data_IF_902019703722
#
_entry.id   IF_902019703722
#
_cell.length_a   1.000
_cell.length_b   1.000
_cell.length_c   1.000
_cell.angle_alpha   90.00
_cell.angle_beta   90.00
_cell.angle_gamma   90.00
#
_symmetry.space_group_name_H-M   'P 1'
#
loop_
_entity.id
_entity.type
_entity.pdbx_description
1 polymer ?
#
# COMPACT_ATOMS: atom_id res chain seq x y z
N UNK A 1 -21.98 -26.51 1.07
CA UNK A 1 -20.73 -25.98 0.44
C UNK A 1 -20.03 -25.61 1.42
N UNK A 2 -19.94 -24.38 1.48
CA UNK A 2 -18.76 -23.96 2.39
C UNK A 2 -18.75 -24.35 4.16
N UNK A 3 -19.91 -24.83 4.58
CA UNK A 3 -19.95 -25.75 5.28
C UNK A 3 -18.75 -26.98 6.02
N UNK A 4 -18.50 -27.90 4.84
CA UNK A 4 -17.62 -28.46 4.58
C UNK A 4 -16.02 -28.12 4.13
N UNK A 5 -15.51 -27.14 4.49
CA UNK A 5 -14.45 -26.24 4.45
C UNK A 5 -13.47 -26.85 5.74
N UNK A 6 -12.65 -27.67 5.28
CA UNK A 6 -11.45 -27.98 6.24
C UNK A 6 -10.62 -26.94 6.08
N UNK A 7 -9.96 -26.77 7.80
CA UNK A 7 -8.88 -25.46 7.42
C UNK A 7 -7.32 -26.31 8.09
N UNK A 8 -6.61 -25.77 6.98
CA UNK A 8 -5.23 -26.65 7.19
C UNK A 8 -4.33 -24.99 7.35
N UNK A 9 -4.33 -24.14 7.18
CA UNK A 9 -3.78 -23.11 7.92
C UNK A 9 -4.16 -21.61 8.05
N UNK A 10 -4.27 -20.93 8.87
CA UNK A 10 -4.50 -19.30 8.83
C UNK A 10 -3.63 -18.28 8.85
N UNK A 11 -4.11 -17.23 8.14
CA UNK A 11 -2.89 -16.27 7.96
C UNK A 11 -3.65 -15.22 8.74
N UNK A 12 -2.77 -13.92 9.26
CA UNK A 12 -3.53 -12.88 9.33
C UNK A 12 -2.41 -12.07 8.67
N UNK A 13 -3.92 -11.06 8.09
CA UNK A 13 -3.25 -9.94 6.82
C UNK A 13 -3.67 -8.33 7.63
N UNK A 14 -3.22 -7.49 7.29
CA UNK A 14 -3.61 -6.00 7.82
C UNK A 14 -5.28 -5.91 7.82
N UNK A 15 -5.79 -6.10 6.57
CA UNK A 15 -7.49 -5.70 6.32
C UNK A 15 -8.24 -7.54 6.93
N UNK A 16 -7.61 -8.47 6.37
CA UNK A 16 -7.86 -10.01 6.56
C UNK A 16 -7.46 -10.64 7.30
N UNK A 17 -8.39 -12.12 7.61
CA UNK A 17 -7.81 -13.04 8.18
C UNK A 17 -8.32 -14.02 6.81
N UNK A 18 -6.83 -15.29 6.68
CA UNK A 18 -6.70 -15.42 5.29
C UNK A 18 -7.29 -16.99 5.68
N UNK A 19 -8.12 -18.18 5.64
CA UNK A 19 -7.95 -19.56 5.80
C UNK A 19 -7.78 -20.12 4.82
N UNK A 20 -6.69 -20.94 4.78
CA UNK A 20 -6.36 -22.15 3.43
C UNK A 20 -6.47 -23.60 3.83
N UNK A 21 -7.50 -24.61 3.04
CA UNK A 21 -7.88 -25.81 3.40
C UNK A 21 -8.32 -26.07 1.92
N UNK A 22 -9.23 -26.89 2.24
CA UNK A 22 -10.08 -27.80 1.17
C UNK A 22 -11.11 -27.62 1.42
N UNK A 23 -12.32 -27.70 0.09
CA UNK A 23 -13.73 -27.90 0.62
C UNK A 23 -14.01 -29.50 -0.76
N UNK A 24 -14.64 -30.75 -0.27
CA UNK A 24 -14.69 -31.91 -1.45
C UNK A 24 -13.33 -32.47 -1.67
N UNK A 25 -12.11 -31.93 -0.61
CA UNK A 25 -10.76 -32.27 -1.09
C UNK A 25 -10.05 -31.68 -2.31
N UNK A 26 -11.12 -30.86 -2.54
CA UNK A 26 -9.98 -29.33 -3.54
C UNK A 26 -9.48 -28.07 -2.83
N UNK A 27 -8.19 -27.76 -3.35
CA UNK A 27 -8.25 -26.50 -2.69
C UNK A 27 -8.97 -25.56 -2.20
N UNK A 28 -9.13 -24.75 -1.75
CA UNK A 28 -9.69 -23.42 -0.91
C UNK A 28 -9.03 -22.36 -0.07
N UNK A 29 -9.68 -21.16 -0.54
CA UNK A 29 -8.94 -19.69 0.31
C UNK A 29 -10.17 -19.56 0.72
N UNK A 30 -10.44 -19.07 1.92
CA UNK A 30 -11.21 -18.29 2.29
C UNK A 30 -10.93 -17.02 2.92
N UNK A 31 -11.50 -15.69 2.51
CA UNK A 31 -10.99 -14.52 2.94
C UNK A 31 -12.00 -13.64 4.35
N UNK A 32 -11.58 -13.92 5.26
CA UNK A 32 -12.09 -13.04 5.93
C UNK A 32 -12.31 -11.92 6.59
N UNK A 33 -12.96 -10.33 6.60
CA UNK A 33 -12.30 -9.14 6.86
C UNK A 33 -12.08 -8.73 8.30
N UNK A 34 -11.42 -8.48 8.23
CA UNK A 34 -10.91 -8.08 10.02
C UNK A 34 -12.17 -6.77 10.07
N UNK A 35 -13.34 -7.00 10.69
CA UNK A 35 -14.90 -6.12 10.81
C UNK A 35 -14.55 -5.12 11.69
N UNK A 36 -14.24 -3.85 11.38
CA UNK A 36 -14.72 -2.55 12.24
C UNK A 36 -16.44 -2.37 12.93
N UNK A 37 -16.29 -2.50 14.31
CA UNK A 37 -17.66 -1.95 14.60
C UNK A 37 -18.21 -0.83 13.79
N UNK A 38 -19.28 -0.66 13.42
CA UNK A 38 -19.85 0.56 12.56
C UNK A 38 -20.77 1.71 13.58
N UNK A 39 -20.72 3.26 13.43
CA UNK A 39 -21.16 3.42 14.37
C UNK A 39 -22.93 3.41 14.76
N UNK A 40 -23.94 2.99 13.68
CA UNK A 40 -25.30 2.26 13.72
C UNK A 40 -24.71 0.78 14.79
N UNK A 41 -24.10 0.26 14.72
CA UNK A 41 -23.44 -0.88 15.70
C UNK A 41 -22.80 -0.86 16.36
N UNK A 42 -22.40 0.39 17.08
CA UNK A 42 -21.93 0.23 18.08
C UNK A 42 -22.26 0.42 19.34
N UNK A 43 -24.05 1.29 19.38
CA UNK A 43 -24.74 1.23 20.38
C UNK A 43 -25.65 -0.04 21.19
N UNK A 44 -25.71 -0.91 19.95
CA UNK A 44 -26.45 -2.38 19.97
C UNK A 44 -25.09 -3.14 20.70
N UNK A 45 -23.98 -3.51 20.15
CA UNK A 45 -23.15 -3.77 20.89
C UNK A 45 -22.52 -3.81 22.19
N UNK A 46 -22.26 -2.31 22.47
CA UNK A 46 -22.28 -1.95 24.20
C UNK A 46 -23.80 -2.14 25.34
N UNK A 47 -24.84 -2.42 24.24
CA UNK A 47 -25.88 -3.14 25.18
C UNK A 47 -25.83 -4.88 25.55
N UNK A 48 -24.92 -5.09 24.46
CA UNK A 48 -24.63 -6.66 25.00
C UNK A 48 -24.24 -7.03 26.62
N UNK A 49 -23.66 -8.59 27.01
CA UNK A 49 -23.27 -8.46 28.31
C UNK A 49 -21.20 -8.29 28.10
N UNK A 50 -21.25 -6.94 28.65
CA UNK A 50 -19.79 -6.79 28.66
C UNK A 50 -18.77 -7.09 29.73
N UNK A 51 -17.83 -7.03 29.68
CA UNK A 51 -17.24 -7.58 31.36
C UNK A 51 -15.79 -6.52 30.82
N UNK A 52 -15.53 -5.76 31.83
CA UNK A 52 -14.54 -5.34 32.19
C UNK A 52 -13.08 -5.91 32.73
N UNK A 53 -11.94 -5.48 31.59
CA UNK A 53 -10.57 -6.30 31.70
C UNK A 53 -9.62 -5.53 32.31
N UNK A 54 -9.39 -4.51 32.16
CA UNK A 54 -8.67 -3.62 32.75
C UNK A 54 -9.45 -2.34 32.95
N UNK A 55 -8.80 -1.42 34.10
CA UNK A 55 -9.00 -0.14 34.54
C UNK A 55 -7.78 0.42 35.10
N UNK A 56 -7.33 1.57 34.54
CA UNK A 56 -6.66 2.46 35.37
C UNK A 56 -6.81 3.90 34.92
N UNK A 57 -6.99 4.46 36.32
CA UNK A 57 -7.16 5.85 36.10
C UNK A 57 -8.47 6.41 35.35
N UNK A 58 -8.48 6.71 34.00
CA UNK A 58 -9.81 6.87 33.58
C UNK A 58 -10.02 6.27 32.50
N UNK A 59 -8.76 5.50 32.23
CA UNK A 59 -8.95 4.17 31.07
C UNK A 59 -9.47 2.89 31.49
N UNK A 60 -10.19 2.90 30.64
CA UNK A 60 -11.18 1.29 30.70
C UNK A 60 -11.45 0.88 29.29
N UNK A 61 -10.76 -1.16 29.76
CA UNK A 61 -11.57 -1.65 28.71
C UNK A 61 -12.10 -2.55 28.58
N UNK A 62 -13.13 -3.07 28.16
CA UNK A 62 -14.15 -4.00 28.19
C UNK A 62 -13.62 -5.23 26.66
N UNK A 63 -14.14 -6.21 27.33
CA UNK A 63 -14.90 -7.54 26.35
C UNK A 63 -15.83 -7.25 25.84
N UNK A 64 -16.54 -7.55 24.72
CA UNK A 64 -18.25 -7.80 24.92
C UNK A 64 -17.85 -8.67 23.88
N UNK A 65 -19.06 -9.73 24.06
CA UNK A 65 -19.52 -11.08 22.94
C UNK A 65 -21.25 -10.29 22.18
N UNK A 66 -20.91 -9.98 21.01
CA UNK A 66 -21.75 -9.98 19.97
C UNK A 66 -22.07 -10.39 19.09
N UNK A 67 -22.88 -10.87 18.48
CA UNK A 67 -23.35 -10.95 17.08
C UNK A 67 -22.64 -9.91 16.12
N UNK A 68 -21.94 -10.40 15.15
CA UNK A 68 -21.39 -9.64 14.16
C UNK A 68 -21.96 -10.15 12.71
N UNK A 69 -22.64 -9.21 11.44
CA UNK A 69 -22.68 -9.84 10.91
C UNK A 69 -20.91 -9.58 9.37
N UNK A 70 -20.56 -10.28 8.94
CA UNK A 70 -18.97 -10.42 8.51
C UNK A 70 -19.65 -10.90 6.88
N UNK A 71 -19.01 -10.35 5.66
CA UNK A 71 -18.96 -10.59 4.37
C UNK A 71 -17.84 -11.23 4.22
N UNK A 72 -17.66 -12.43 3.50
CA UNK A 72 -16.61 -12.75 3.63
C UNK A 72 -16.49 -13.27 1.89
N UNK A 73 -15.17 -13.86 1.78
CA UNK A 73 -14.75 -14.47 0.24
C UNK A 73 -14.58 -16.07 0.49
N UNK A 74 -14.88 -16.14 -0.78
CA UNK A 74 -14.23 -17.50 -1.27
C UNK A 74 -13.82 -17.61 -2.43
N UNK A 75 -12.45 -18.28 -2.90
CA UNK A 75 -12.33 -18.72 -3.83
C UNK A 75 -11.52 -19.97 -4.17
N UNK A 76 -12.59 -21.37 -4.80
CA UNK A 76 -12.22 -22.23 -4.92
C UNK A 76 -13.00 -23.08 -6.23
N UNK A 77 -12.40 -24.31 -7.16
CA UNK A 77 -11.32 -24.46 -6.41
C UNK A 77 -9.90 -23.29 -6.32
N UNK A 78 -9.37 -23.57 -5.39
CA UNK A 78 -7.99 -22.12 -5.89
C UNK A 78 -6.90 -22.81 -6.22
N UNK A 79 -6.46 -22.11 -7.79
CA UNK A 79 -5.08 -22.38 -8.28
C UNK A 79 -4.00 -22.25 -7.50
N UNK A 80 -2.59 -22.82 -7.64
CA UNK A 80 -1.67 -22.67 -6.71
C UNK A 80 -1.42 -20.88 -7.16
N UNK A 81 -1.74 -20.13 -8.12
CA UNK A 81 -1.13 -18.67 -8.20
C UNK A 81 -1.85 -17.81 -7.29
N UNK A 82 -3.53 -18.32 -6.63
CA UNK A 82 -3.77 -17.94 -5.73
C UNK A 82 -3.04 -18.23 -3.93
N UNK A 83 -2.97 -19.69 -3.46
CA UNK A 83 -2.42 -19.82 -2.84
C UNK A 83 -0.94 -18.90 -2.64
N UNK A 84 -0.32 -18.85 -3.62
CA UNK A 84 0.99 -17.85 -3.70
C UNK A 84 0.67 -16.44 -3.20
N UNK A 85 -0.32 -16.14 -3.53
CA UNK A 85 -0.86 -14.51 -3.43
C UNK A 85 -1.62 -14.50 -2.09
N UNK A 86 -1.73 -15.62 -1.51
CA UNK A 86 -2.34 -15.51 -0.26
C UNK A 86 -1.96 -15.93 1.11
N UNK A 87 -0.82 -16.99 0.73
CA UNK A 87 -0.01 -17.49 1.76
C UNK A 87 1.53 -17.14 1.61
N UNK A 88 1.88 -16.20 0.91
CA UNK A 88 3.54 -15.62 1.13
C UNK A 88 3.13 -14.62 2.34
N UNK A 89 4.69 -15.11 2.92
CA UNK A 89 5.00 -14.51 4.07
C UNK A 89 5.68 -13.00 4.11
N UNK A 90 5.39 -12.02 4.61
CA UNK A 90 5.96 -11.35 4.42
C UNK A 90 7.48 -11.37 5.28
N UNK A 91 8.63 -10.90 4.84
CA UNK A 91 9.94 -10.83 5.33
C UNK A 91 10.55 -9.78 5.11
N UNK A 92 11.40 -9.13 6.27
CA UNK A 92 12.11 -8.06 6.52
C UNK A 92 14.01 -8.61 6.18
N UNK A 93 14.55 -7.62 5.07
CA UNK A 93 15.62 -8.42 4.80
C UNK A 93 16.59 -6.81 4.47
N UNK A 94 17.86 -6.84 4.47
CA UNK A 94 18.74 -6.18 3.80
C UNK A 94 18.95 -6.66 2.22
N UNK A 95 18.76 -5.73 1.30
CA UNK A 95 19.57 -5.82 -0.01
C UNK A 95 20.96 -4.72 0.12
N UNK A 96 21.43 -5.45 -0.59
CA UNK A 96 22.45 -4.68 -1.05
C UNK A 96 22.33 -3.95 -2.51
N UNK A 97 23.34 -2.91 -2.91
CA UNK A 97 23.13 -2.16 -3.94
C UNK A 97 23.46 -3.74 -4.64
N UNK A 98 24.18 -4.42 -5.22
CA UNK A 98 24.66 -5.70 -6.06
C UNK A 98 23.57 -6.05 -6.11
N UNK A 99 22.88 -6.69 -5.01
CA UNK A 99 21.82 -7.14 -5.23
C UNK A 99 20.06 -6.65 -5.66
N UNK A 100 20.20 -5.37 -5.67
CA UNK A 100 19.62 -4.69 -6.49
C UNK A 100 19.58 -4.58 -7.95
N UNK A 101 20.72 -3.91 -8.50
CA UNK A 101 21.22 -4.40 -10.22
C UNK A 101 20.83 -5.55 -10.99
N UNK A 102 21.18 -7.06 -9.88
CA UNK A 102 21.14 -8.14 -10.47
C UNK A 102 19.55 -9.04 -10.46
N UNK A 103 18.67 -7.86 -9.22
CA UNK A 103 17.48 -8.35 -9.24
C UNK A 103 16.59 -7.36 -9.95
N UNK A 104 16.65 -6.25 -10.86
CA UNK A 104 15.96 -5.64 -11.21
C UNK A 104 15.54 -5.81 -12.39
N UNK A 105 14.16 -5.63 -13.05
CA UNK A 105 14.06 -6.34 -13.79
C UNK A 105 13.95 -4.48 -15.29
N UNK A 106 14.09 -4.78 -16.30
CA UNK A 106 14.20 -4.06 -17.26
C UNK A 106 13.06 -4.27 -18.05
N UNK A 107 11.91 -5.21 -17.44
CA UNK A 107 10.39 -5.50 -18.31
C UNK A 107 9.90 -3.57 -18.26
N UNK A 108 9.48 -3.27 -19.07
CA UNK A 108 8.31 -2.48 -19.50
C UNK A 108 7.02 -2.39 -18.57
N UNK A 109 6.51 -1.57 -17.47
CA UNK A 109 5.36 -1.76 -16.82
C UNK A 109 4.23 -1.10 -17.72
N UNK A 110 3.95 -2.39 -18.34
CA UNK A 110 2.62 -2.25 -19.21
C UNK A 110 2.03 -1.02 -19.10
N UNK A 111 1.29 -1.12 -18.11
CA UNK A 111 -0.06 -0.14 -17.72
C UNK A 111 0.74 1.46 -17.82
N UNK A 112 2.03 1.59 -17.01
CA UNK A 112 2.52 2.98 -16.97
C UNK A 112 3.07 3.45 -18.62
N UNK A 113 3.50 2.32 -19.42
CA UNK A 113 3.68 2.89 -21.04
C UNK A 113 2.31 3.26 -21.24
N UNK A 114 1.16 2.51 -20.86
CA UNK A 114 0.64 3.03 -21.97
C UNK A 114 -0.09 4.38 -21.51
N UNK A 115 -0.24 4.82 -20.71
CA UNK A 115 -0.15 6.26 -20.01
C UNK A 115 0.82 6.95 -20.37
N UNK A 116 2.28 7.10 -20.62
CA UNK A 116 3.07 7.50 -20.98
C UNK A 116 3.23 7.80 -22.38
N UNK A 117 2.63 6.97 -23.24
CA UNK A 117 2.57 7.17 -24.86
C UNK A 117 1.08 7.34 -24.87
N UNK A 118 0.43 7.91 -24.04
CA UNK A 118 -1.18 8.51 -24.14
C UNK A 118 -2.16 7.58 -24.95
N UNK A 119 -2.16 6.25 -24.99
CA UNK A 119 -2.80 5.15 -25.66
C UNK A 119 -3.95 4.99 -24.21
N UNK A 120 -4.00 5.47 -23.07
CA UNK A 120 -4.95 5.01 -21.85
C UNK A 120 -4.98 6.80 -21.50
N UNK A 121 -6.38 6.78 -21.96
CA UNK A 121 -7.07 8.67 -21.73
C UNK A 121 -7.36 7.87 -19.58
N UNK A 122 -6.31 8.60 -19.10
CA UNK A 122 -6.65 8.96 -17.87
C UNK A 122 -6.80 9.93 -17.61
N UNK A 123 -7.70 10.71 -17.13
CA UNK A 123 -7.60 12.35 -16.64
C UNK A 123 -6.53 12.49 -15.39
N UNK A 124 -5.77 13.72 -16.41
CA UNK A 124 -4.14 13.94 -15.65
C UNK A 124 -4.47 15.51 -15.11
N UNK A 125 -3.81 15.29 -14.04
CA UNK A 125 -3.97 17.13 -13.03
C UNK A 125 -2.96 17.51 -13.44
N UNK A 126 -1.62 17.36 -13.92
CA UNK A 126 -0.74 17.95 -14.57
C UNK A 126 0.53 17.11 -15.58
N UNK A 127 0.87 17.52 -16.44
CA UNK A 127 1.62 16.92 -17.28
C UNK A 127 2.83 17.92 -18.28
N UNK A 128 4.14 17.52 -17.85
CA UNK A 128 4.99 18.12 -18.70
C UNK A 128 6.08 16.78 -19.10
N UNK A 129 7.28 17.56 -19.77
CA UNK A 129 8.68 16.66 -20.11
C UNK A 129 8.55 15.66 -19.47
N UNK A 130 9.16 15.77 -17.65
CA UNK A 130 9.67 15.04 -16.45
C UNK A 130 8.31 14.45 -16.03
N UNK A 131 7.37 14.45 -15.81
CA UNK A 131 6.22 13.50 -14.55
C UNK A 131 4.57 13.99 -15.51
N UNK A 132 3.80 13.07 -14.69
CA UNK A 132 2.74 13.09 -15.14
C UNK A 132 1.66 12.84 -13.56
N UNK A 133 0.71 13.90 -13.01
CA UNK A 133 0.31 13.51 -12.05
C UNK A 133 -1.05 13.24 -12.24
N UNK A 134 -1.92 12.08 -11.71
CA UNK A 134 -3.48 11.55 -12.19
C UNK A 134 -3.33 11.49 -10.77
N UNK A 135 -5.28 10.57 -10.71
CA UNK A 135 -5.88 10.18 -9.91
C UNK A 135 -5.12 8.72 -9.44
N UNK A 136 -5.20 8.04 -8.68
CA UNK A 136 -4.94 6.68 -7.96
C UNK A 136 -6.35 5.77 -8.11
N UNK A 137 -6.27 4.61 -8.50
CA UNK A 137 -6.93 3.63 -8.67
C UNK A 137 -7.78 3.79 -7.43
N UNK A 138 -7.35 3.83 -6.51
CA UNK A 138 -8.26 3.86 -5.20
C UNK A 138 -8.88 4.77 -4.52
N UNK A 139 -8.78 6.02 -5.29
CA UNK A 139 -9.52 7.22 -4.82
C UNK A 139 -10.93 7.28 -5.27
N UNK A 140 -11.96 7.48 -4.34
CA UNK A 140 -13.07 7.87 -4.94
C UNK A 140 -13.65 8.79 -5.79
N UNK A 141 -13.24 9.83 -5.84
CA UNK A 141 -13.18 11.28 -5.92
C UNK A 141 -14.44 11.85 -5.44
N UNK A 142 -15.43 11.47 -4.38
CA UNK A 142 -16.19 11.88 -3.79
C UNK A 142 -15.87 12.87 -2.49
N UNK A 143 -14.19 12.56 -2.02
CA UNK A 143 -14.16 13.97 -1.28
C UNK A 143 -12.54 14.15 -1.53
N UNK A 144 -11.98 14.92 -0.70
CA UNK A 144 -10.63 15.49 -0.99
C UNK A 144 -9.80 15.03 0.57
N UNK A 145 -11.06 13.97 1.53
CA UNK A 145 -10.28 14.09 3.00
C UNK A 145 -9.84 12.30 2.58
N UNK A 146 -10.42 11.58 1.53
CA UNK A 146 -10.11 10.96 0.93
C UNK A 146 -8.60 10.73 -0.49
N UNK A 147 -8.39 12.02 -0.96
CA UNK A 147 -7.43 12.01 -1.53
C UNK A 147 -6.44 10.99 -1.95
N UNK A 148 -6.35 10.55 -2.96
CA UNK A 148 -5.01 9.58 -3.64
C UNK A 148 -4.99 10.07 -4.88
N UNK A 149 -3.49 10.21 -5.03
CA UNK A 149 -2.62 10.94 -6.26
C UNK A 149 -1.48 10.21 -6.54
N UNK A 150 -1.17 10.16 -7.77
CA UNK A 150 0.36 9.47 -7.93
C UNK A 150 0.92 10.00 -8.86
N UNK A 151 2.13 11.04 -8.76
CA UNK A 151 2.99 10.99 -9.72
C UNK A 151 3.97 10.44 -10.38
N UNK A 152 4.12 10.06 -11.40
CA UNK A 152 4.77 9.34 -12.40
C UNK A 152 6.18 9.88 -12.83
N UNK A 153 7.38 9.89 -12.88
CA UNK A 153 8.38 10.14 -13.76
C UNK A 153 8.13 9.89 -14.71
N UNK A 154 8.62 10.15 -16.27
CA UNK A 154 8.60 9.95 -17.36
C UNK A 154 9.91 9.30 -18.51
N UNK A 155 10.79 9.33 -16.59
CA UNK A 155 12.40 8.74 -17.29
C UNK A 155 12.38 7.11 -16.74
N UNK A 156 12.29 6.50 -18.09
CA UNK A 156 12.32 4.92 -17.89
C UNK A 156 13.73 4.08 -17.25
N UNK A 157 14.55 4.69 -17.36
CA UNK A 157 15.48 4.24 -16.47
C UNK A 157 15.43 4.81 -14.65
N UNK A 158 14.31 5.18 -14.16
CA UNK A 158 14.40 5.53 -12.80
C UNK A 158 13.50 4.29 -12.36
N UNK A 159 13.77 3.18 -11.66
CA UNK A 159 13.22 2.31 -11.43
C UNK A 159 12.45 2.11 -9.92
N UNK A 160 13.53 3.02 -9.39
CA UNK A 160 13.10 2.91 -8.30
C UNK A 160 14.08 4.46 -7.36
N UNK A 161 14.13 4.45 -6.13
CA UNK A 161 14.41 5.87 -5.46
C UNK A 161 16.18 5.44 -5.57
N UNK A 162 16.57 4.03 -5.98
CA UNK A 162 17.99 3.21 -6.15
C UNK A 162 18.92 4.25 -7.43
N UNK A 163 17.84 4.50 -7.95
CA UNK A 163 18.36 5.49 -9.60
C UNK A 163 18.44 6.57 -9.36
N UNK A 164 17.70 7.29 -8.64
CA UNK A 164 17.71 8.84 -8.73
C UNK A 164 19.40 9.06 -7.76
N UNK A 165 19.56 10.01 -9.25
CA UNK A 165 20.99 10.63 -9.44
C UNK A 165 21.12 12.71 -9.56
N UNK A 166 20.11 12.93 -9.58
CA UNK A 166 19.52 14.34 -9.21
C UNK A 166 18.35 14.36 -8.36
N UNK A 167 18.82 15.30 -7.23
CA UNK A 167 17.95 15.99 -6.09
C UNK A 167 16.82 16.71 -6.79
N UNK A 168 17.57 17.45 -7.58
CA UNK A 168 16.49 18.71 -8.50
C UNK A 168 15.05 18.58 -8.98
N UNK A 169 15.53 17.15 -9.88
CA UNK A 169 14.22 16.16 -10.11
C UNK A 169 13.46 15.95 -8.85
N UNK A 170 13.43 15.80 -7.47
CA UNK A 170 12.78 15.61 -6.55
C UNK A 170 11.74 16.88 -6.08
N UNK A 171 12.81 17.92 -5.78
CA UNK A 171 12.69 19.49 -5.45
C UNK A 171 11.14 19.81 -6.72
N UNK A 172 11.71 19.99 -7.98
CA UNK A 172 10.75 19.71 -9.01
C UNK A 172 9.19 19.31 -8.37
N UNK A 173 9.15 18.19 -8.87
CA UNK A 173 8.50 17.13 -8.24
C UNK A 173 7.36 17.58 -7.05
N UNK A 174 8.06 17.84 -6.33
CA UNK A 174 7.45 18.27 -4.98
C UNK A 174 6.97 19.93 -5.41
N UNK A 175 7.23 20.72 -5.71
CA UNK A 175 6.71 22.09 -6.44
C UNK A 175 5.79 21.96 -6.81
N UNK A 176 5.75 21.29 -8.43
CA UNK A 176 4.44 20.69 -8.93
C UNK A 176 3.34 20.32 -8.59
N UNK A 177 3.53 19.20 -7.23
CA UNK A 177 2.95 18.48 -6.35
C UNK A 177 1.68 20.00 -5.12
N UNK A 178 2.44 20.78 -4.87
CA UNK A 178 2.03 21.63 -4.03
C UNK A 178 1.49 22.55 -4.40
N UNK A 179 1.89 22.83 -5.69
CA UNK A 179 0.80 23.66 -7.11
C UNK A 179 -0.35 23.40 -7.56
N UNK A 180 -0.21 22.29 -7.69
CA UNK A 180 -1.81 21.26 -7.98
C UNK A 180 -2.14 20.88 -6.63
N UNK A 181 -1.98 20.68 -6.10
CA UNK A 181 -2.68 20.75 -4.38
C UNK A 181 -4.17 21.82 -4.39
N UNK A 182 -3.43 23.30 -4.92
CA UNK A 182 -4.53 24.05 -4.98
C UNK A 182 -5.82 24.04 -5.75
N UNK A 183 -5.92 23.37 -6.55
CA UNK A 183 -7.00 22.84 -7.18
C UNK A 183 -7.89 22.02 -6.33
N UNK A 184 -7.43 21.54 -5.48
CA UNK A 184 -8.53 20.43 -4.46
C UNK A 184 -8.43 21.31 -3.09
N UNK A 185 -8.08 22.17 -2.89
CA UNK A 185 -8.30 23.43 -1.41
C UNK A 185 -7.05 22.86 -0.27
N UNK A 186 -6.27 22.18 -0.79
CA UNK A 186 -5.08 21.31 -0.17
C UNK A 186 -3.52 22.26 -0.10
N UNK A 187 -3.18 22.36 1.13
CA UNK A 187 -2.32 22.55 1.72
C UNK A 187 -0.65 21.55 1.31
N UNK A 188 0.53 21.62 1.46
CA UNK A 188 1.12 20.53 1.49
C UNK A 188 1.22 19.76 2.77
N UNK A 189 0.64 20.58 3.80
CA UNK A 189 0.31 19.72 5.52
C UNK A 189 -0.39 19.19 5.18
N UNK A 190 -1.22 19.10 4.37
CA UNK A 190 -2.33 18.11 4.36
C UNK A 190 -2.42 16.59 3.60
N UNK A 191 -0.95 16.70 3.19
CA UNK A 191 -0.95 15.60 2.31
C UNK A 191 0.58 14.82 2.97
N UNK A 192 0.38 13.21 2.40
CA UNK A 192 1.79 12.75 2.73
C UNK A 192 2.51 12.36 1.37
N UNK A 193 3.80 12.68 1.29
CA UNK A 193 4.43 12.40 0.05
C UNK A 193 5.81 11.26 -0.07
N UNK A 194 5.22 10.34 -0.61
CA UNK A 194 6.40 9.14 -0.85
C UNK A 194 6.39 7.57 -1.50
N UNK A 195 7.49 7.31 -1.97
CA UNK A 195 7.85 6.03 -1.97
C UNK A 195 7.85 4.89 -1.66
N UNK A 196 7.28 4.17 -2.49
CA UNK A 196 7.35 2.34 -1.95
C UNK A 196 8.92 1.88 -1.95
N UNK A 197 9.45 1.63 -1.71
CA UNK A 197 10.39 0.39 -1.58
C UNK A 197 10.47 -0.98 -0.86
N UNK A 198 10.43 -2.10 -1.78
CA UNK A 198 10.18 -2.17 -2.94
C UNK A 198 9.10 -1.73 -3.39
N UNK A 199 9.28 -1.12 -4.75
CA UNK A 199 8.11 -0.27 -5.41
C UNK A 199 7.33 -1.79 -5.81
N UNK A 200 5.82 -1.56 -6.14
CA UNK A 200 5.03 -2.70 -6.97
C UNK A 200 5.31 -3.03 -8.68
N UNK A 201 5.87 -1.61 -8.55
CA UNK A 201 5.73 -1.21 -10.20
C UNK A 201 7.73 -1.27 -10.13
N UNK A 202 8.26 -1.64 -11.31
CA UNK A 202 9.31 -0.91 -11.14
C UNK A 202 9.72 -0.02 -11.80
N UNK A 203 9.08 1.13 -12.14
CA UNK A 203 9.11 2.59 -12.65
C UNK A 203 8.82 3.21 -11.17
N UNK A 204 9.41 4.46 -11.42
CA UNK A 204 9.53 5.51 -10.08
C UNK A 204 7.92 5.92 -10.44
N UNK A 205 7.82 6.02 -8.86
CA UNK A 205 6.47 6.68 -8.62
C UNK A 205 6.12 7.31 -7.52
N UNK A 206 5.46 8.34 -7.13
CA UNK A 206 5.61 9.53 -5.79
C UNK A 206 4.35 9.24 -5.75
N UNK A 207 3.43 8.41 -4.47
CA UNK A 207 2.40 8.75 -4.04
C UNK A 207 2.17 9.47 -2.69
N UNK A 208 1.06 10.30 -3.49
CA UNK A 208 0.40 11.52 -2.56
C UNK A 208 -1.08 11.54 -2.14
N UNK A 209 -0.97 10.76 -0.68
CA UNK A 209 -2.47 10.76 0.39
C UNK A 209 -2.49 11.93 1.12
N UNK A 210 -3.93 12.26 1.67
CA UNK A 210 -4.65 12.65 2.77
C UNK A 210 -3.71 12.52 4.05
N UNK A 211 -3.59 13.13 4.90
CA UNK A 211 -2.72 12.96 6.18
C UNK A 211 -3.84 12.21 7.01
N UNK A 212 -5.48 12.13 6.67
CA UNK A 212 -6.18 11.57 7.25
C UNK A 212 -6.36 9.87 6.88
N UNK A 213 -5.55 9.49 5.74
CA UNK A 213 -5.06 8.51 5.38
C UNK A 213 -3.90 7.42 5.67
N UNK A 214 -3.30 8.33 6.56
CA UNK A 214 -1.95 8.13 7.37
C UNK A 214 -2.21 6.69 7.95
N UNK A 215 -3.08 5.85 8.15
CA UNK A 215 -2.91 4.64 9.04
C UNK A 215 -3.17 3.11 7.90
N UNK A 216 -3.01 3.77 6.36
CA UNK A 216 -3.19 2.45 5.39
C UNK A 216 -1.99 2.18 5.44
N UNK A 217 -1.85 0.58 5.73
CA UNK A 217 -0.62 -0.38 5.04
C UNK A 217 0.25 0.19 4.19
N UNK A 218 -0.21 1.12 3.20
CA UNK A 218 0.96 1.38 2.45
C UNK A 218 1.60 2.40 2.30
N UNK A 219 1.72 3.23 3.94
CA UNK A 219 2.51 4.15 4.83
C UNK A 219 3.02 3.08 5.42
N UNK A 220 3.50 2.22 5.76
CA UNK A 220 4.22 1.41 6.68
C UNK A 220 5.09 1.34 6.72
N UNK A 221 6.25 1.60 7.94
CA UNK A 221 7.47 2.22 8.03
C UNK A 221 8.67 1.05 7.03
N UNK A 222 8.13 -0.19 7.25
CA UNK A 222 8.83 -1.12 6.29
C UNK A 222 8.68 -1.20 4.51
N UNK A 223 8.02 0.41 4.37
CA UNK A 223 7.59 0.01 2.45
C UNK A 223 8.27 1.42 2.33
N UNK A 224 7.38 2.50 3.10
CA UNK A 224 7.13 3.59 2.35
C UNK A 224 8.66 4.43 2.75
N UNK A 225 8.71 5.33 1.99
CA UNK A 225 10.13 6.54 2.16
C UNK A 225 9.30 7.71 1.99
N UNK A 226 9.33 9.18 2.96
CA UNK A 226 9.23 9.76 2.74
C UNK A 226 9.74 10.86 1.48
N UNK A 227 9.13 11.55 0.99
CA UNK A 227 10.19 12.45 -0.07
C UNK A 227 10.81 13.37 0.61
N UNK A 228 11.11 14.25 1.70
CA UNK A 228 11.43 14.75 2.49
C UNK A 228 12.82 14.24 2.70
N UNK A 229 12.25 12.98 3.22
CA UNK A 229 13.39 12.11 3.37
C UNK A 229 14.57 11.33 2.37
N UNK A 230 14.07 11.35 1.28
CA UNK A 230 14.68 10.79 0.61
C UNK A 230 15.50 12.25 0.04
N UNK A 231 15.08 13.49 -0.46
CA UNK A 231 15.65 14.69 -0.57
C UNK A 231 16.72 14.42 0.34
N UNK A 232 16.31 14.44 1.64
CA UNK A 232 17.38 14.76 2.75
C UNK A 232 18.67 14.18 2.20
N UNK A 233 18.38 12.88 2.84
CA UNK A 233 19.70 11.76 2.25
C UNK A 233 20.25 11.97 0.85
N UNK A 234 19.58 12.18 0.00
CA UNK A 234 20.50 12.67 -1.36
C UNK A 234 21.20 13.80 -1.17
N UNK A 235 20.86 14.66 -0.53
CA UNK A 235 21.62 15.93 -0.11
C UNK A 235 22.53 15.50 0.68
N UNK A 236 22.42 14.78 1.78
CA UNK A 236 23.71 14.66 2.20
C UNK A 236 24.45 13.73 1.69
N UNK A 237 24.29 12.61 0.65
CA UNK A 237 25.53 12.08 -0.07
C UNK A 237 24.12 11.66 -1.67
N UNK A 238 24.77 12.09 -2.44
CA UNK A 238 24.34 11.11 -3.36
C UNK A 238 23.67 9.97 -3.98
N UNK A 239 24.63 8.97 -3.35
CA UNK A 239 24.92 7.81 -3.78
C UNK A 239 23.95 6.73 -2.14
N UNK A 240 23.34 7.89 -1.56
CA UNK A 240 22.94 7.28 0.06
C UNK A 240 21.96 6.32 -0.57
N UNK A 241 21.25 5.93 -1.70
CA UNK A 241 20.37 5.05 -1.80
C UNK A 241 21.20 3.73 -2.41
N UNK A 242 22.54 4.24 -2.89
CA UNK A 242 23.35 2.89 -3.69
C UNK A 242 23.96 1.94 -2.39
N UNK A 243 23.48 2.33 -1.01
CA UNK A 243 23.97 1.57 -0.31
C UNK A 243 22.85 0.63 0.67
N UNK A 244 23.42 -0.16 1.57
CA UNK A 244 22.07 -1.30 1.88
C UNK A 244 20.91 -0.76 2.06
N UNK A 245 20.22 -1.42 1.92
CA UNK A 245 18.86 -0.69 2.51
C UNK A 245 17.58 -1.97 2.89
N UNK A 246 17.19 -1.56 4.19
CA UNK A 246 16.41 -2.96 5.00
C UNK A 246 14.91 -2.46 4.77
N UNK A 247 14.21 -3.26 3.84
CA UNK A 247 12.72 -3.38 3.36
C UNK A 247 12.10 -4.54 4.18
N UNK A 248 10.80 -4.27 3.56
CA UNK A 248 9.96 -6.03 3.56
C UNK A 248 9.61 -6.67 2.15
N UNK A 249 9.46 -7.34 1.63
CA UNK A 249 9.38 -8.13 0.55
C UNK A 249 8.77 -9.44 1.23
N UNK A 250 8.14 -9.89 0.10
CA UNK A 250 7.11 -11.42 -0.11
C UNK A 250 8.70 -12.83 0.08
N UNK A 251 8.50 -13.64 0.54
CA UNK A 251 9.36 -14.65 1.10
C UNK A 251 9.51 -15.81 -0.32
N UNK A 252 10.28 -15.34 -0.92
CA UNK A 252 10.59 -16.27 -1.99
C UNK A 252 10.14 -17.66 -1.85
N UNK A 253 9.02 -17.82 -2.35
CA UNK A 253 8.81 -19.95 -1.98
C UNK A 253 9.54 -20.35 -3.01
N UNK A 254 10.96 -21.25 -2.70
CA UNK A 254 11.71 -22.05 -3.02
C UNK A 254 11.00 -23.83 -3.49
#
# INVERSE_FOLDING_TARGET
MIKQFKVDAVTLESENVVYTGTIKNEPAICIFPKKSVLQDEFLDVIKEDVELKLHNDIYYAYTVKAKVDLKFRLIWPATQKYFVKYTSKMEFCKETYDDYIAKRTNEPVVWIENILSGKEEKFRYYEDDKFILMPNYKWTELSTDDIQLLLVFKDANLRSIRDISDVTLLEEARSVIIDQLKHFKLEYKDVILFFHYKPTYEHLHLHIVHVNLGQTASLSVIRARLLEDVIYNLKLDINYYKRDIWHSQKKSIK
#
